data_IF_116286653503
#
_entry.id   IF_116286653503
#
_cell.length_a   1.000
_cell.length_b   1.000
_cell.length_c   1.000
_cell.angle_alpha   90.00
_cell.angle_beta   90.00
_cell.angle_gamma   90.00
#
_symmetry.space_group_name_H-M   'P 1'
#
loop_
_entity.id
_entity.type
_entity.pdbx_description
1 polymer ?
#
# COMPACT_ATOMS: atom_id res chain seq x y z
N UNK A 1 68.62 -2.88 21.29
CA UNK A 1 69.20 -3.24 22.70
C UNK A 1 67.89 -2.44 23.39
N UNK A 2 67.04 -3.75 23.64
CA UNK A 2 67.18 -4.26 25.45
C UNK A 2 66.01 -3.24 25.91
N UNK A 3 64.92 -4.40 26.42
CA UNK A 3 63.77 -4.36 27.00
C UNK A 3 64.48 -3.89 28.73
N UNK A 4 63.65 -3.53 29.94
CA UNK A 4 62.95 -4.26 31.19
C UNK A 4 61.64 -3.63 31.18
N UNK A 5 61.05 -4.56 31.79
CA UNK A 5 60.21 -4.88 32.92
C UNK A 5 59.28 -3.72 33.88
N UNK A 6 58.29 -3.53 33.90
CA UNK A 6 57.48 -4.27 35.01
C UNK A 6 56.17 -4.58 35.18
N UNK A 7 55.82 -6.40 35.26
CA UNK A 7 54.27 -6.69 35.73
C UNK A 7 54.30 -6.64 37.01
N UNK A 8 53.12 -6.02 37.52
CA UNK A 8 52.35 -6.20 38.57
C UNK A 8 51.16 -6.78 38.26
N UNK A 9 50.81 -8.29 38.53
CA UNK A 9 49.27 -8.87 38.95
C UNK A 9 49.67 -9.72 39.79
N UNK A 10 48.29 -9.21 40.96
CA UNK A 10 47.52 -10.03 41.73
C UNK A 10 46.09 -9.61 41.59
N UNK A 11 45.30 -11.01 41.14
CA UNK A 11 44.62 -11.69 42.28
C UNK A 11 43.75 -11.45 43.34
N UNK A 12 42.80 -11.69 43.31
CA UNK A 12 41.69 -12.92 43.05
C UNK A 12 40.35 -12.65 43.59
N UNK A 13 39.40 -13.38 42.63
CA UNK A 13 37.68 -13.78 42.77
C UNK A 13 37.29 -13.37 43.81
N UNK A 14 35.81 -13.10 43.43
CA UNK A 14 34.90 -13.57 44.63
C UNK A 14 33.66 -14.08 43.61
N UNK A 15 33.58 -15.15 43.14
CA UNK A 15 32.45 -15.35 42.46
C UNK A 15 30.56 -15.19 42.88
N UNK A 16 29.94 -15.10 42.01
CA UNK A 16 28.61 -15.64 41.96
C UNK A 16 27.56 -14.90 40.64
N UNK A 17 27.57 -14.40 39.23
CA UNK A 17 26.97 -15.72 38.68
C UNK A 17 25.55 -15.11 38.97
N UNK A 18 24.94 -14.39 37.60
CA UNK A 18 23.73 -14.25 37.17
C UNK A 18 23.59 -13.82 35.52
N UNK A 19 23.47 -14.90 34.98
CA UNK A 19 23.47 -14.68 33.33
C UNK A 19 23.83 -13.61 32.38
N UNK A 20 25.16 -14.07 32.13
CA UNK A 20 25.72 -13.22 30.72
C UNK A 20 25.25 -14.13 29.42
N UNK A 21 24.62 -14.16 29.07
CA UNK A 21 24.02 -14.33 27.44
C UNK A 21 24.75 -13.64 26.72
N UNK A 22 26.19 -13.42 26.13
CA UNK A 22 27.01 -12.50 25.07
C UNK A 22 27.23 -13.62 24.38
N UNK A 23 27.21 -13.51 22.79
CA UNK A 23 27.14 -14.26 21.50
C UNK A 23 26.84 -15.39 21.00
N UNK A 24 26.35 -15.93 20.60
CA UNK A 24 26.32 -17.21 19.55
C UNK A 24 25.38 -16.53 18.34
N UNK A 25 25.36 -16.50 17.18
CA UNK A 25 25.13 -16.80 16.03
C UNK A 25 25.33 -15.65 14.90
N UNK A 26 26.21 -15.86 14.32
CA UNK A 26 26.47 -15.39 12.93
C UNK A 26 25.15 -15.58 12.13
N UNK A 27 24.13 -14.93 11.88
CA UNK A 27 23.43 -15.08 11.14
C UNK A 27 23.30 -13.77 10.74
N UNK A 28 22.98 -13.96 9.06
CA UNK A 28 22.05 -12.74 8.18
C UNK A 28 20.44 -12.88 8.19
N UNK A 29 20.76 -11.78 9.54
CA UNK A 29 19.12 -11.58 9.41
C UNK A 29 19.14 -10.15 10.76
N UNK A 30 19.33 -8.93 10.04
CA UNK A 30 19.11 -7.72 10.45
C UNK A 30 18.15 -7.35 10.86
N UNK A 31 17.09 -7.44 11.94
CA UNK A 31 16.03 -7.34 12.29
C UNK A 31 15.79 -5.69 12.98
N UNK A 32 14.89 -4.83 12.73
CA UNK A 32 14.78 -3.97 13.83
C UNK A 32 15.02 -4.50 15.32
N UNK A 33 15.80 -3.85 16.28
CA UNK A 33 16.58 -4.34 17.44
C UNK A 33 14.73 -3.91 18.60
N UNK A 34 14.38 -4.52 18.76
CA UNK A 34 13.26 -4.18 19.93
C UNK A 34 13.70 -3.26 20.97
N UNK A 35 13.05 -2.52 21.45
CA UNK A 35 13.35 -1.76 22.52
C UNK A 35 12.19 -0.66 22.90
N UNK A 36 12.45 -0.61 24.36
CA UNK A 36 11.50 -0.02 25.23
C UNK A 36 12.59 1.42 26.09
N UNK A 37 13.44 1.86 25.40
CA UNK A 37 14.51 3.05 25.97
C UNK A 37 15.18 3.22 24.90
N UNK A 38 16.53 4.38 24.14
CA UNK A 38 16.98 5.27 23.80
C UNK A 38 18.47 3.72 24.05
N UNK A 39 18.43 3.90 25.07
CA UNK A 39 20.16 2.82 25.58
C UNK A 39 20.15 1.26 25.18
N UNK A 40 18.77 1.00 24.43
CA UNK A 40 18.98 -0.04 23.87
C UNK A 40 18.81 -0.39 22.20
N UNK A 41 19.37 0.82 21.71
CA UNK A 41 19.55 1.17 20.43
C UNK A 41 21.18 1.31 20.00
N UNK A 42 21.37 1.26 18.53
CA UNK A 42 22.73 1.47 18.48
C UNK A 42 23.33 2.97 18.37
N UNK A 43 24.26 3.37 18.43
CA UNK A 43 25.00 4.67 18.33
C UNK A 43 24.22 5.74 17.31
N UNK A 44 23.59 5.51 16.32
CA UNK A 44 22.96 6.08 15.39
C UNK A 44 21.22 6.01 15.57
N UNK A 45 20.97 5.06 16.34
CA UNK A 45 19.47 4.59 16.28
C UNK A 45 18.79 5.37 17.96
N UNK A 46 17.44 5.30 17.86
CA UNK A 46 16.32 5.80 19.16
C UNK A 46 14.98 4.96 18.81
N UNK A 47 14.81 4.79 20.28
CA UNK A 47 14.07 4.02 20.68
C UNK A 47 12.38 4.46 20.15
N UNK A 48 11.97 4.07 18.78
CA UNK A 48 10.62 4.20 18.98
C UNK A 48 10.00 4.05 19.99
N UNK A 49 9.50 3.98 20.84
CA UNK A 49 8.47 3.64 22.39
C UNK A 49 6.80 3.14 21.95
N UNK A 50 6.60 4.10 20.90
CA UNK A 50 5.62 3.69 20.75
C UNK A 50 5.24 2.33 19.58
N UNK A 51 6.43 2.07 18.84
CA UNK A 51 6.72 0.77 17.84
C UNK A 51 6.97 -0.11 18.48
N UNK A 52 7.92 0.15 19.77
CA UNK A 52 8.55 -0.76 20.58
C UNK A 52 9.84 -1.37 19.93
N UNK A 53 10.57 -0.37 18.74
CA UNK A 53 11.52 -0.95 17.92
C UNK A 53 12.87 0.48 17.06
N UNK A 54 14.15 0.05 17.88
CA UNK A 54 15.05 0.92 17.28
C UNK A 54 15.00 1.09 15.66
N UNK A 55 14.83 2.87 15.71
CA UNK A 55 14.50 3.87 14.22
C UNK A 55 15.85 4.24 13.89
N UNK A 56 16.41 3.91 13.02
CA UNK A 56 17.91 5.55 12.56
C UNK A 56 17.62 6.51 12.60
N UNK A 57 18.15 7.08 13.25
CA UNK A 57 18.20 8.59 13.33
C UNK A 57 18.81 8.82 11.74
N UNK A 58 18.08 10.60 11.25
CA UNK A 58 18.69 11.16 10.18
C UNK A 58 18.59 13.14 10.09
N UNK A 59 19.57 13.20 9.26
CA UNK A 59 19.50 14.65 9.06
C UNK A 59 18.70 15.07 7.84
N UNK A 60 19.07 14.38 6.91
CA UNK A 60 18.10 14.31 5.60
C UNK A 60 17.92 12.96 4.84
N UNK A 61 17.07 13.02 3.72
CA UNK A 61 16.45 11.94 3.28
C UNK A 61 17.25 11.12 2.49
N UNK A 62 19.06 11.64 2.45
CA UNK A 62 20.12 10.82 1.63
C UNK A 62 20.34 9.89 2.52
N UNK A 63 20.18 10.07 3.98
CA UNK A 63 20.94 9.18 5.19
C UNK A 63 19.93 8.16 5.37
N UNK A 64 19.00 7.72 4.66
CA UNK A 64 17.84 6.61 5.28
C UNK A 64 17.91 5.71 3.46
N UNK A 65 18.25 4.73 3.78
CA UNK A 65 18.18 3.76 2.46
C UNK A 65 17.04 4.29 1.29
N UNK A 66 17.49 4.16 0.57
CA UNK A 66 17.12 4.43 -1.22
C UNK A 66 15.58 4.71 -1.20
N UNK A 67 15.10 3.35 -0.54
CA UNK A 67 13.43 2.79 -0.16
C UNK A 67 12.62 3.95 0.61
N UNK A 68 12.92 4.39 1.90
CA UNK A 68 12.84 4.68 2.89
C UNK A 68 13.38 6.70 3.13
N UNK A 69 13.48 7.14 1.91
CA UNK A 69 13.67 8.42 1.80
C UNK A 69 13.23 9.64 2.55
N UNK A 70 12.53 8.82 3.50
CA UNK A 70 11.70 9.87 4.33
C UNK A 70 12.21 10.12 5.68
N UNK A 71 12.92 11.29 5.73
CA UNK A 71 13.96 11.98 6.91
C UNK A 71 12.86 12.31 7.44
N UNK A 72 11.88 12.14 8.58
CA UNK A 72 11.47 12.90 9.28
C UNK A 72 10.83 13.01 10.95
N UNK A 73 10.46 13.99 11.69
CA UNK A 73 10.28 13.82 13.03
C UNK A 73 9.64 12.55 13.55
N UNK A 74 9.67 12.12 14.55
CA UNK A 74 9.61 10.66 15.06
C UNK A 74 8.00 10.75 15.70
N UNK A 75 7.79 11.73 15.96
CA UNK A 75 6.37 12.00 16.32
C UNK A 75 6.24 13.73 16.54
N UNK A 76 4.98 14.20 16.64
CA UNK A 76 4.77 15.55 17.20
C UNK A 76 5.07 16.03 18.37
N UNK A 77 5.35 15.30 19.18
CA UNK A 77 6.13 15.30 20.24
C UNK A 77 7.88 15.42 20.40
N UNK A 78 8.02 14.68 20.07
CA UNK A 78 9.53 13.71 19.60
C UNK A 78 10.08 14.73 18.42
N UNK A 79 10.49 15.49 17.85
CA UNK A 79 11.33 16.43 16.30
C UNK A 79 12.46 15.21 16.13
N UNK A 80 13.16 14.53 17.11
CA UNK A 80 14.13 13.98 16.27
C UNK A 80 13.58 13.32 15.09
N UNK A 81 14.65 13.19 14.08
CA UNK A 81 14.60 12.94 13.07
C UNK A 81 15.13 11.26 12.62
N UNK A 82 13.83 10.51 12.00
CA UNK A 82 14.44 9.14 11.44
C UNK A 82 14.15 8.84 10.19
N UNK A 83 14.51 7.67 9.91
CA UNK A 83 14.23 7.20 8.49
C UNK A 83 12.26 6.51 8.68
N UNK A 84 11.53 6.78 8.03
CA UNK A 84 10.26 6.55 7.96
C UNK A 84 10.25 5.79 6.74
N UNK A 85 9.22 4.44 7.14
CA UNK A 85 8.94 3.95 6.34
C UNK A 85 7.87 4.19 5.78
N UNK A 86 7.62 3.63 4.51
CA UNK A 86 6.54 3.76 3.13
C UNK A 86 5.07 2.46 3.23
N UNK A 87 4.30 2.63 3.76
CA UNK A 87 3.03 1.91 4.29
C UNK A 87 2.64 1.18 2.66
N UNK A 88 2.76 -0.05 2.62
CA UNK A 88 1.95 -0.58 1.41
C UNK A 88 4.07 -1.04 0.69
N UNK A 89 4.67 -0.76 0.92
CA UNK A 89 5.66 -1.07 0.25
C UNK A 89 6.55 -2.41 0.54
N UNK A 90 6.98 -2.91 0.41
CA UNK A 90 7.89 -4.58 0.86
C UNK A 90 8.89 -4.06 0.98
N UNK A 91 9.05 -2.57 1.36
CA UNK A 91 10.86 -2.07 2.39
C UNK A 91 11.33 -2.79 3.86
N UNK A 92 10.17 -2.95 4.62
CA UNK A 92 10.52 -3.60 5.68
C UNK A 92 10.68 -5.01 5.31
N UNK A 93 10.10 -5.90 4.56
CA UNK A 93 10.33 -7.43 4.59
C UNK A 93 12.30 -7.57 3.44
N UNK A 94 11.84 -6.43 2.42
CA UNK A 94 13.36 -6.58 1.65
C UNK A 94 14.63 -6.14 2.89
N UNK A 95 14.62 -5.27 3.43
CA UNK A 95 15.34 -4.57 4.52
C UNK A 95 15.67 -5.67 5.76
N UNK A 96 14.71 -6.32 6.38
CA UNK A 96 14.71 -6.93 7.70
C UNK A 96 14.24 -8.43 7.56
N UNK A 97 13.54 -8.48 6.53
CA UNK A 97 13.46 -9.98 6.37
C UNK A 97 11.96 -10.37 6.86
N UNK A 98 11.64 -11.45 5.61
CA UNK A 98 9.77 -11.99 5.74
C UNK A 98 9.09 -11.82 7.35
N UNK A 99 8.21 -10.82 7.18
CA UNK A 99 7.51 -10.80 8.61
C UNK A 99 7.48 -9.65 8.95
N UNK A 100 8.26 -8.61 8.83
CA UNK A 100 8.55 -7.11 8.79
C UNK A 100 7.56 -6.59 8.08
N UNK A 101 6.60 -5.45 8.86
CA UNK A 101 5.99 -4.94 8.08
C UNK A 101 5.90 -3.44 8.25
N UNK A 102 5.29 -2.00 7.78
CA UNK A 102 5.48 -0.98 7.83
C UNK A 102 4.29 -0.48 8.42
N UNK A 103 4.26 -0.05 9.96
CA UNK A 103 3.26 -0.02 10.72
C UNK A 103 2.54 1.49 10.14
N UNK A 104 1.37 1.49 10.25
CA UNK A 104 0.34 2.51 9.31
C UNK A 104 0.41 4.05 10.55
N UNK A 105 0.89 4.05 11.96
CA UNK A 105 0.86 5.06 12.74
C UNK A 105 2.34 5.16 13.14
N UNK A 106 2.66 4.35 12.96
CA UNK A 106 4.58 5.00 13.68
C UNK A 106 5.26 4.98 12.43
N UNK A 107 4.94 4.63 11.57
CA UNK A 107 6.04 4.42 10.24
C UNK A 107 7.15 3.60 10.20
N UNK A 108 6.93 2.57 10.90
CA UNK A 108 8.13 2.28 11.26
C UNK A 108 8.20 0.91 11.36
N UNK A 109 9.45 -0.48 11.02
CA UNK A 109 9.23 -1.29 10.13
C UNK A 109 9.18 -2.31 11.96
N UNK A 110 7.90 -3.26 12.08
CA UNK A 110 7.50 -3.97 13.19
C UNK A 110 7.68 -5.28 12.62
N UNK A 111 7.68 -6.51 13.44
CA UNK A 111 8.10 -7.81 12.81
C UNK A 111 6.40 -8.38 13.70
N UNK A 112 5.43 -7.05 14.92
CA UNK A 112 4.62 -7.31 15.33
C UNK A 112 3.43 -7.62 14.57
N UNK A 113 3.10 -9.26 14.74
CA UNK A 113 1.95 -10.30 14.31
C UNK A 113 0.41 -9.39 14.52
N UNK A 114 0.72 -8.09 15.91
CA UNK A 114 -0.19 -7.14 16.00
C UNK A 114 -1.06 -6.42 15.14
N UNK A 115 0.05 -6.03 14.28
CA UNK A 115 -0.43 -5.02 13.06
C UNK A 115 -1.48 -5.55 12.36
N UNK A 116 -2.49 -4.75 12.07
CA UNK A 116 -3.54 -5.15 11.45
C UNK A 116 -3.29 -5.03 10.24
N UNK A 117 -2.21 -5.03 9.59
CA UNK A 117 -1.66 -4.96 8.42
C UNK A 117 -0.95 -5.55 7.83
N UNK A 118 -1.33 -6.88 7.32
CA UNK A 118 -0.76 -8.21 6.89
C UNK A 118 0.42 -7.20 5.58
N UNK A 119 1.84 -7.39 5.31
CA UNK A 119 2.54 -6.34 4.13
C UNK A 119 1.89 -7.45 2.84
N UNK A 120 2.42 -7.26 1.63
CA UNK A 120 2.02 -7.87 0.58
C UNK A 120 2.82 -8.92 0.83
N UNK A 121 1.81 -10.15 0.69
CA UNK A 121 2.65 -11.58 0.68
C UNK A 121 2.04 -12.81 2.05
N UNK A 122 1.62 -11.82 2.75
CA UNK A 122 0.47 -12.29 4.21
C UNK A 122 -0.84 -12.82 3.99
N UNK A 123 -1.17 -14.07 4.24
CA UNK A 123 -2.04 -14.54 4.06
C UNK A 123 -3.31 -14.46 4.07
N UNK A 124 -4.46 -14.52 3.47
CA UNK A 124 -5.84 -13.58 3.64
C UNK A 124 -6.67 -14.49 2.85
N UNK A 125 -8.19 -14.55 3.35
CA UNK A 125 -9.54 -14.92 2.58
C UNK A 125 -10.45 -14.46 2.82
N UNK A 126 -11.19 -14.44 1.69
CA UNK A 126 -12.12 -13.41 1.19
C UNK A 126 -12.05 -12.63 -0.20
N UNK A 127 -12.46 -11.89 -0.73
CA UNK A 127 -12.32 -11.06 -1.30
C UNK A 127 -11.92 -9.12 -1.05
N UNK A 128 -11.38 -8.53 -1.94
CA UNK A 128 -11.25 -7.16 -1.72
C UNK A 128 -9.95 -6.86 -0.35
N UNK A 129 -10.33 -5.51 0.92
CA UNK A 129 -9.57 -5.41 1.46
C UNK A 129 -9.01 -6.68 2.43
N UNK A 130 -10.43 -7.23 2.66
CA UNK A 130 -10.56 -8.51 3.97
C UNK A 130 -9.80 -8.57 5.17
N UNK A 131 -8.87 -9.25 5.55
CA UNK A 131 -7.52 -8.99 6.67
C UNK A 131 -6.25 -8.17 5.80
N UNK A 132 -6.11 -7.98 4.76
CA UNK A 132 -5.09 -7.04 4.39
C UNK A 132 -5.44 -5.29 4.77
N UNK A 133 -4.46 -4.91 4.74
CA UNK A 133 -3.86 -3.51 4.83
C UNK A 133 -4.73 -2.76 3.79
N UNK A 134 -4.87 -1.39 4.18
CA UNK A 134 -5.66 -0.18 3.44
C UNK A 134 -4.97 0.40 2.24
N UNK A 135 -4.88 -0.14 0.93
CA UNK A 135 -4.16 0.25 -0.10
C UNK A 135 -4.23 -1.63 -1.04
N UNK A 136 -4.17 -2.42 -0.15
CA UNK A 136 -4.37 -4.03 -0.36
C UNK A 136 -5.14 -5.01 -0.66
N UNK A 137 -5.08 -5.92 -1.60
CA UNK A 137 -6.49 -6.49 -1.27
C UNK A 137 -6.17 -8.00 -1.26
N UNK A 138 -7.03 -9.03 -1.16
CA UNK A 138 -6.44 -10.26 -0.72
C UNK A 138 -6.75 -10.99 -2.22
N UNK A 139 -5.20 -11.27 -3.11
CA UNK A 139 -4.98 -12.08 -4.42
C UNK A 139 -4.68 -13.18 -3.89
N UNK A 140 -5.81 -14.29 -4.38
CA UNK A 140 -5.50 -15.25 -4.58
C UNK A 140 -4.83 -16.00 -3.30
N UNK A 141 -5.40 -15.66 -2.28
CA UNK A 141 -5.01 -16.09 -0.66
C UNK A 141 -3.82 -15.01 -0.69
N UNK A 142 -3.38 -14.50 -0.69
CA UNK A 142 -1.99 -13.61 -0.49
C UNK A 142 -2.75 -12.06 -0.69
N UNK A 143 -2.50 -11.05 0.39
CA UNK A 143 -2.02 -9.63 0.47
C UNK A 143 -1.34 -8.98 -0.46
N UNK A 144 -2.17 -8.36 -1.40
CA UNK A 144 -1.53 -7.46 -2.49
C UNK A 144 -1.78 -6.12 -2.74
N UNK A 145 -0.52 -5.43 -3.02
CA UNK A 145 -0.95 -3.86 -3.08
C UNK A 145 -1.37 -3.59 -4.39
N UNK A 146 -2.21 -2.98 -4.69
CA UNK A 146 -2.96 -2.16 -6.05
C UNK A 146 -1.38 -1.77 -6.79
N UNK A 147 -1.43 -2.44 -8.19
CA UNK A 147 -0.22 -2.06 -9.15
C UNK A 147 -0.12 -0.65 -9.37
N UNK A 148 0.97 0.07 -9.05
CA UNK A 148 1.34 1.69 -9.52
C UNK A 148 0.86 1.94 -10.57
N UNK A 149 0.06 2.82 -11.09
CA UNK A 149 -0.60 3.05 -12.46
C UNK A 149 0.86 4.00 -13.57
N UNK A 150 1.05 3.07 -14.63
CA UNK A 150 1.81 3.63 -15.27
C UNK A 150 1.56 3.49 -16.97
N UNK A 151 -0.16 3.04 -17.57
CA UNK A 151 -0.58 3.28 -18.47
C UNK A 151 -0.50 4.52 -19.02
N UNK A 152 -0.81 4.79 -20.46
CA UNK A 152 -0.89 6.43 -20.84
C UNK A 152 -1.92 7.55 -20.17
N UNK A 153 -2.65 6.52 -20.14
CA UNK A 153 -4.09 7.53 -19.57
C UNK A 153 -3.57 7.83 -18.23
N UNK A 154 -2.74 7.41 -17.27
CA UNK A 154 -2.32 7.97 -16.42
C UNK A 154 -1.14 8.94 -16.49
N UNK A 155 -0.30 8.69 -17.58
CA UNK A 155 0.78 9.80 -17.73
C UNK A 155 0.13 11.04 -18.24
N UNK A 156 -0.94 10.99 -18.81
CA UNK A 156 -1.65 12.18 -19.63
C UNK A 156 -2.66 12.56 -18.55
N UNK A 157 -3.31 12.32 -17.40
CA UNK A 157 -4.10 12.57 -16.76
C UNK A 157 -3.27 13.89 -15.60
N UNK A 158 -3.94 14.82 -15.60
CA UNK A 158 -3.05 16.09 -15.31
C UNK A 158 -3.85 16.45 -13.81
N UNK A 159 -4.99 15.67 -13.38
CA UNK A 159 -5.63 15.84 -11.97
C UNK A 159 -4.90 15.06 -11.30
N UNK A 160 -3.41 14.83 -10.88
CA UNK A 160 -2.81 13.56 -9.84
C UNK A 160 -2.88 14.33 -8.25
N UNK A 161 -3.22 15.79 -8.09
CA UNK A 161 -3.67 16.22 -6.85
C UNK A 161 -4.87 15.79 -5.94
N UNK A 162 -5.84 14.91 -7.02
CA UNK A 162 -7.26 14.69 -6.59
C UNK A 162 -7.20 13.12 -6.15
N UNK A 163 -6.04 12.27 -6.63
CA UNK A 163 -5.42 10.85 -5.91
C UNK A 163 -5.02 11.08 -4.40
N UNK A 164 -5.41 9.93 -3.98
CA UNK A 164 -5.36 9.60 -2.46
C UNK A 164 -4.74 7.82 -2.52
N UNK A 165 -4.11 7.48 -1.36
CA UNK A 165 -4.17 6.35 -0.49
C UNK A 165 -4.64 5.66 0.16
N UNK A 166 -5.82 6.94 0.84
CA UNK A 166 -7.37 6.90 2.19
C UNK A 166 -8.55 6.45 1.90
N UNK A 167 -8.78 7.30 0.48
CA UNK A 167 -10.14 6.93 -0.11
C UNK A 167 -9.82 5.73 -0.91
N UNK A 168 -11.38 5.67 -1.55
CA UNK A 168 -11.87 4.33 -2.43
C UNK A 168 -10.81 3.74 -3.74
N UNK A 169 -10.46 2.50 -2.96
CA UNK A 169 -9.66 2.03 -3.54
C UNK A 169 -10.29 0.81 -4.82
N UNK A 170 -9.74 0.88 -5.75
CA UNK A 170 -10.34 0.09 -6.95
C UNK A 170 -8.87 -1.12 -7.34
N UNK A 171 -9.16 -2.39 -7.32
CA UNK A 171 -8.50 -3.27 -7.27
C UNK A 171 -8.08 -4.22 -8.48
N UNK A 172 -9.15 -4.19 -8.84
CA UNK A 172 -9.74 -5.53 -9.88
C UNK A 172 -10.39 -4.82 -11.32
N UNK A 173 -10.52 -4.89 -12.41
CA UNK A 173 -11.38 -5.08 -13.25
C UNK A 173 -11.16 -6.24 -14.41
N UNK A 174 -12.61 -6.42 -15.05
CA UNK A 174 -12.69 -7.26 -15.86
C UNK A 174 -13.60 -6.94 -17.13
N UNK A 175 -13.22 -7.28 -17.91
CA UNK A 175 -14.47 -7.17 -19.80
C UNK A 175 -15.17 -8.50 -19.26
N UNK A 176 -16.80 -7.65 -18.96
CA UNK A 176 -18.57 -8.35 -19.12
C UNK A 176 -18.74 -9.21 -19.94
N UNK A 177 -18.68 -8.23 -21.38
CA UNK A 177 -19.41 -8.24 -22.50
C UNK A 177 -18.72 -7.36 -23.31
N UNK A 178 -19.04 -7.35 -24.79
CA UNK A 178 -18.39 -6.52 -25.75
C UNK A 178 -19.69 -7.00 -27.25
N UNK A 179 -20.08 -5.96 -27.13
CA UNK A 179 -21.48 -6.00 -28.05
C UNK A 179 -22.19 -4.96 -29.01
N UNK A 180 -22.46 -5.19 -30.06
CA UNK A 180 -23.11 -4.46 -30.54
C UNK A 180 -24.49 -3.46 -29.60
N UNK A 181 -24.52 -2.28 -29.27
CA UNK A 181 -25.51 -1.99 -29.01
C UNK A 181 -25.73 -0.42 -29.32
N UNK A 182 -26.23 -0.20 -30.66
CA UNK A 182 -26.51 1.10 -31.18
C UNK A 182 -27.80 1.88 -30.21
N UNK A 183 -28.95 1.42 -29.60
CA UNK A 183 -29.08 1.67 -28.62
C UNK A 183 -28.98 2.47 -27.39
N UNK A 184 -28.09 2.11 -26.49
CA UNK A 184 -27.16 2.43 -25.47
C UNK A 184 -25.96 3.71 -26.02
N UNK A 185 -25.52 3.72 -26.88
CA UNK A 185 -24.25 3.90 -27.49
C UNK A 185 -24.32 4.71 -28.84
N UNK A 186 -25.23 5.10 -29.90
CA UNK A 186 -25.77 5.56 -30.73
C UNK A 186 -25.20 4.82 -32.16
N UNK A 187 -24.92 5.42 -33.06
CA UNK A 187 -24.59 4.82 -34.03
C UNK A 187 -22.90 5.43 -34.56
N UNK A 188 -22.52 6.39 -33.67
CA UNK A 188 -21.07 6.59 -33.87
C UNK A 188 -20.16 5.55 -33.22
N UNK A 189 -20.62 5.19 -32.49
CA UNK A 189 -19.75 4.29 -31.30
C UNK A 189 -20.32 3.11 -31.02
N UNK A 190 -21.11 2.38 -32.25
CA UNK A 190 -22.24 0.97 -31.89
C UNK A 190 -21.67 -0.07 -30.68
N UNK A 191 -20.59 0.18 -30.67
CA UNK A 191 -19.97 -1.37 -29.89
C UNK A 191 -19.88 -1.06 -28.00
N UNK A 192 -20.52 -1.42 -27.52
CA UNK A 192 -20.57 -1.62 -25.94
C UNK A 192 -19.94 -2.65 -25.28
N UNK A 193 -18.89 -2.52 -24.76
CA UNK A 193 -17.99 -3.01 -23.88
C UNK A 193 -17.66 -2.67 -22.47
N UNK A 194 -18.50 -4.00 -21.57
CA UNK A 194 -18.98 -3.88 -20.47
C UNK A 194 -17.42 -3.85 -19.29
N UNK A 195 -17.20 -3.55 -18.36
CA UNK A 195 -16.16 -3.60 -17.82
C UNK A 195 -16.96 -3.69 -15.96
N UNK A 196 -16.79 -4.61 -15.60
CA UNK A 196 -16.78 -4.83 -13.91
C UNK A 196 -15.33 -4.48 -13.53
N UNK A 197 -15.63 -3.14 -12.52
CA UNK A 197 -14.88 -2.74 -11.49
C UNK A 197 -15.25 -3.34 -10.16
N UNK A 198 -14.13 -3.79 -9.56
CA UNK A 198 -14.29 -4.13 -7.95
C UNK A 198 -13.35 -3.35 -7.09
N UNK A 199 -13.98 -2.72 -6.49
CA UNK A 199 -13.80 -1.66 -5.70
C UNK A 199 -14.12 -1.78 -3.45
N UNK A 200 -12.82 -1.44 -2.81
CA UNK A 200 -13.54 -1.01 -1.52
C UNK A 200 -12.99 0.51 -1.06
N UNK A 201 -13.48 0.09 0.19
CA UNK A 201 -13.64 2.17 0.90
C UNK A 201 -13.81 1.85 2.17
N UNK A 202 -13.16 2.66 3.42
CA UNK A 202 -13.28 2.83 4.20
C UNK A 202 -14.71 3.44 5.19
N UNK A 203 -15.01 4.12 3.77
CA UNK A 203 -16.57 5.29 4.00
C UNK A 203 -17.52 4.22 2.79
N UNK A 204 -18.64 4.03 3.54
CA UNK A 204 -19.83 3.49 2.87
C UNK A 204 -19.57 3.80 1.62
N UNK A 205 -19.80 2.86 0.60
CA UNK A 205 -20.48 3.24 -1.13
C UNK A 205 -21.55 4.08 -0.97
N UNK A 206 -22.05 4.78 -1.55
CA UNK A 206 -23.64 5.00 -1.69
C UNK A 206 -24.54 3.72 -2.26
N UNK A 207 -25.73 3.60 -1.42
CA UNK A 207 -26.86 2.38 -1.83
C UNK A 207 -27.43 2.60 -3.51
N UNK A 208 -27.03 3.75 -4.43
CA UNK A 208 -27.52 3.94 -5.29
C UNK A 208 -25.99 4.56 -6.41
N UNK A 209 -25.90 4.05 -7.49
CA UNK A 209 -25.07 4.56 -8.47
C UNK A 209 -25.52 6.17 -8.66
N UNK A 210 -26.42 7.15 -8.91
CA UNK A 210 -26.93 7.90 -8.88
C UNK A 210 -25.90 8.85 -8.14
N UNK A 211 -25.63 8.43 -6.98
CA UNK A 211 -24.83 9.11 -5.61
C UNK A 211 -23.87 8.85 -5.49
N UNK A 212 -22.84 8.07 -6.98
CA UNK A 212 -21.47 7.57 -6.92
C UNK A 212 -20.21 8.81 -7.59
N UNK A 213 -20.54 9.99 -6.67
CA UNK A 213 -20.01 11.20 -6.96
C UNK A 213 -18.64 11.04 -6.79
N UNK A 214 -17.84 11.64 -7.17
CA UNK A 214 -16.42 11.44 -7.54
C UNK A 214 -16.01 10.41 -8.20
N UNK A 215 -16.79 9.21 -8.89
CA UNK A 215 -16.53 8.31 -9.73
C UNK A 215 -15.82 8.93 -11.06
N UNK A 216 -14.98 8.54 -11.69
CA UNK A 216 -14.53 9.50 -12.74
C UNK A 216 -13.61 8.02 -13.79
N UNK A 217 -13.82 8.05 -15.21
CA UNK A 217 -12.79 7.48 -15.92
C UNK A 217 -12.31 8.47 -17.09
N UNK A 218 -10.98 8.15 -17.19
CA UNK A 218 -9.51 8.83 -17.88
C UNK A 218 -9.55 7.99 -19.03
N UNK A 219 -9.91 8.52 -20.43
CA UNK A 219 -9.40 8.30 -21.52
C UNK A 219 -7.80 8.29 -21.98
N UNK A 220 -7.01 8.01 -22.80
CA UNK A 220 -6.23 8.29 -23.63
C UNK A 220 -5.36 9.79 -23.62
N UNK A 221 -6.29 10.59 -24.00
CA UNK A 221 -6.03 12.10 -23.89
C UNK A 221 -5.94 12.52 -22.43
N UNK A 222 -5.95 11.94 -20.87
CA UNK A 222 -5.96 12.76 -19.87
C UNK A 222 -7.14 13.19 -19.17
N UNK A 223 -8.09 13.29 -20.13
CA UNK A 223 -9.20 14.25 -19.65
C UNK A 223 -10.22 13.22 -18.89
N UNK A 224 -10.65 13.71 -17.58
CA UNK A 224 -11.35 12.69 -16.31
C UNK A 224 -12.94 13.44 -17.05
N UNK A 225 -13.63 11.99 -17.16
CA UNK A 225 -15.32 12.40 -17.43
C UNK A 225 -15.86 11.81 -16.04
N UNK A 226 -16.86 12.22 -15.86
CA UNK A 226 -17.31 11.32 -15.02
C UNK A 226 -18.63 9.83 -15.08
N UNK A 227 -17.86 9.17 -14.26
CA UNK A 227 -17.95 7.56 -14.32
C UNK A 227 -19.29 7.19 -14.09
N UNK A 228 -19.97 7.69 -13.13
CA UNK A 228 -21.49 8.14 -13.30
C UNK A 228 -22.56 7.63 -13.98
N UNK A 229 -22.04 8.51 -15.16
CA UNK A 229 -23.48 7.98 -16.52
C UNK A 229 -22.86 7.17 -17.43
N UNK A 230 -21.51 6.23 -17.09
CA UNK A 230 -21.21 4.70 -17.96
C UNK A 230 -22.10 3.72 -16.98
N UNK A 231 -22.14 3.67 -15.86
CA UNK A 231 -23.28 3.22 -15.15
C UNK A 231 -24.78 2.74 -15.60
N UNK A 232 -25.21 2.07 -16.21
CA UNK A 232 -26.38 2.13 -16.66
C UNK A 232 -27.32 1.52 -15.47
N UNK A 233 -28.57 2.09 -15.60
CA UNK A 233 -30.02 1.81 -14.29
C UNK A 233 -29.96 -0.02 -14.23
N UNK A 234 -29.71 -0.24 -14.74
CA UNK A 234 -29.97 -1.92 -15.13
C UNK A 234 -29.91 -2.39 -13.65
N UNK A 235 -30.15 -3.48 -13.07
CA UNK A 235 -30.17 -3.81 -11.97
C UNK A 235 -29.12 -4.89 -12.40
N UNK A 236 -27.99 -5.01 -11.13
CA UNK A 236 -26.85 -6.05 -11.06
C UNK A 236 -25.62 -5.25 -11.74
N UNK A 237 -25.75 -3.83 -12.57
CA UNK A 237 -24.73 -2.30 -12.73
C UNK A 237 -24.22 -2.09 -12.05
N UNK A 238 -24.83 -1.91 -10.53
CA UNK A 238 -23.85 -1.42 -9.22
C UNK A 238 -24.35 -2.26 -8.45
N UNK A 239 -23.61 -3.31 -7.54
CA UNK A 239 -23.88 -3.95 -6.37
C UNK A 239 -22.56 -3.27 -5.48
N UNK A 240 -23.75 -3.03 -3.94
CA UNK A 240 -22.80 -2.81 -2.90
C UNK A 240 -22.95 -3.87 -1.57
N UNK A 241 -21.78 -4.39 -1.10
CA UNK A 241 -22.00 -5.71 -0.15
C UNK A 241 -21.29 -4.76 1.40
N UNK A 242 -21.14 -6.44 2.02
CA UNK A 242 -20.58 -5.82 3.26
C UNK A 242 -21.49 -4.97 4.28
N UNK A 243 -21.29 -5.38 6.06
CA UNK A 243 -21.97 -4.54 6.63
C UNK A 243 -22.33 -2.72 6.68
N UNK A 244 -20.92 -1.95 6.12
CA UNK A 244 -20.85 -1.08 5.86
C UNK A 244 -21.12 -0.65 4.77
N UNK A 245 -21.33 -1.71 3.87
CA UNK A 245 -21.58 -1.17 2.21
C UNK A 245 -19.92 -0.89 1.97
N UNK A 246 -19.15 -1.44 2.27
CA UNK A 246 -17.85 -1.14 2.15
C UNK A 246 -17.04 -1.62 0.96
N UNK A 247 -17.70 -2.66 0.18
CA UNK A 247 -17.17 -3.35 -0.96
C UNK A 247 -18.32 -2.80 -2.42
N UNK A 248 -17.76 -2.73 -3.47
CA UNK A 248 -18.50 -2.39 -4.40
C UNK A 248 -18.27 -3.02 -5.73
N UNK A 249 -19.28 -3.38 -6.54
CA UNK A 249 -18.86 -3.75 -7.92
C UNK A 249 -19.58 -3.16 -9.04
N UNK A 250 -19.18 -2.47 -9.48
CA UNK A 250 -19.73 -1.32 -10.58
C UNK A 250 -19.16 -1.69 -11.93
N UNK A 251 -20.84 -2.01 -12.98
CA UNK A 251 -20.51 -1.99 -14.62
C UNK A 251 -20.45 -1.08 -14.75
N UNK A 252 -19.53 -0.51 -15.19
CA UNK A 252 -19.08 0.65 -16.77
C UNK A 252 -19.61 0.15 -18.07
N UNK A 253 -19.74 0.85 -18.79
CA UNK A 253 -20.58 0.77 -20.35
C UNK A 253 -19.62 1.75 -20.71
N UNK A 254 -18.48 0.99 -21.53
CA UNK A 254 -17.92 2.10 -22.38
C UNK A 254 -18.03 2.29 -24.14
N UNK A 255 -18.48 2.78 -24.56
CA UNK A 255 -18.74 3.17 -26.33
C UNK A 255 -17.85 3.52 -26.87
N UNK A 256 -17.26 2.62 -27.90
CA UNK A 256 -16.63 2.23 -29.11
C UNK A 256 -17.18 2.30 -30.59
N UNK A 257 -16.35 2.57 -31.74
CA UNK A 257 -16.56 2.41 -32.86
C UNK A 257 -16.64 0.38 -33.12
N UNK A 258 -17.00 0.23 -33.82
CA UNK A 258 -17.43 -0.68 -33.84
C UNK A 258 -16.01 -1.81 -34.95
N UNK A 259 -15.18 -1.10 -34.84
CA UNK A 259 -13.73 -1.83 -35.37
C UNK A 259 -12.68 -1.55 -34.18
N UNK A 260 -13.16 -1.37 -32.94
CA UNK A 260 -12.45 -1.25 -31.58
C UNK A 260 -12.60 -2.74 -31.16
N UNK A 261 -10.75 -3.16 -31.05
CA UNK A 261 -10.58 -4.80 -30.17
C UNK A 261 -10.08 -3.95 -29.33
N UNK A 262 -10.12 -3.25 -28.84
CA UNK A 262 -8.91 -2.62 -27.66
C UNK A 262 -9.31 -1.61 -26.59
N UNK A 263 -9.77 -1.13 -25.53
CA UNK A 263 -10.16 -0.41 -24.55
C UNK A 263 -9.54 0.48 -23.62
N UNK A 264 -8.37 1.02 -23.86
CA UNK A 264 -7.45 1.78 -22.67
C UNK A 264 -8.35 2.71 -21.90
N UNK A 265 -8.62 2.52 -20.28
CA UNK A 265 -9.37 3.29 -19.33
C UNK A 265 -8.56 3.20 -18.48
N UNK A 266 -8.12 4.42 -17.59
CA UNK A 266 -8.13 4.80 -15.99
C UNK A 266 -9.27 4.72 -15.06
N UNK A 267 -9.75 4.76 -13.92
CA UNK A 267 -10.58 4.75 -13.71
C UNK A 267 -10.40 5.15 -12.19
N UNK A 268 -10.60 6.22 -11.48
CA UNK A 268 -10.39 6.05 -10.20
C UNK A 268 -12.10 7.14 -9.50
N UNK A 269 -11.27 7.09 -7.94
CA UNK A 269 -12.23 8.21 -7.08
C UNK A 269 -11.05 9.22 -6.72
N UNK A 270 -11.85 10.31 -6.45
CA UNK A 270 -11.60 11.47 -5.38
C UNK A 270 -10.88 10.92 -4.16
N UNK A 271 -9.58 11.22 -3.94
CA UNK A 271 -9.05 10.58 -3.13
C UNK A 271 -8.64 9.25 -2.66
N UNK A 272 -8.97 8.54 -3.60
CA UNK A 272 -8.91 7.27 -4.33
C UNK A 272 -7.64 7.14 -5.04
N UNK A 273 -7.46 5.72 -5.23
CA UNK A 273 -5.86 5.39 -6.21
C UNK A 273 -6.82 5.32 -7.88
N UNK A 274 -5.53 5.58 -8.43
CA UNK A 274 -5.86 5.39 -10.25
C UNK A 274 -5.78 4.36 -10.54
N UNK A 275 -6.77 3.72 -11.31
CA UNK A 275 -6.55 2.53 -11.51
C UNK A 275 -6.39 2.15 -13.21
N UNK A 276 -5.14 1.52 -13.82
CA UNK A 276 -5.04 1.29 -15.69
C UNK A 276 -5.80 -0.11 -15.92
N UNK A 277 -6.97 -0.03 -16.57
CA UNK A 277 -7.08 -1.09 -17.25
C UNK A 277 -7.20 -1.19 -18.70
N UNK A 278 -6.97 -2.23 -19.47
CA UNK A 278 -6.86 -2.92 -21.03
C UNK A 278 -8.17 -3.65 -21.52
N UNK A 279 -8.97 -3.25 -21.64
CA UNK A 279 -10.24 -3.73 -21.99
C UNK A 279 -9.93 -4.64 -23.34
N UNK A 280 -9.33 -5.96 -23.63
CA UNK A 280 -9.02 -6.43 -24.92
C UNK A 280 -10.46 -7.44 -25.20
N UNK A 281 -10.86 -7.46 -26.32
CA UNK A 281 -12.41 -7.41 -26.89
C UNK A 281 -12.97 -7.67 -28.17
#
# INVERSE_FOLDING_TARGET
MQLRKTMWMLTALSAMSLMMTACGGDDEGSGPTTCTSDAQCGEDEICNTTAGACVQTCDQASDCPDSAKNCEALSTTNTQKVCKCTVGTSFCADEYGEGFTCSASTRVCTDDDSNPNPNPGGSCSGEAQSSCAYGQFCNSGTCAAVPTPTCENYQNFSGKSQLGTTGTIIYSAEVVSSDTDATFCGAANPQRVKVALSAYSSTPFPATKDQLNGFFYVIVNGTPTSGAGTVSASSGNYTVTGANRENAEIIVNLCRPSNSNTTSTGFYFTSGNFFCYQANH
#
